data_IF_898119736091
#
_entry.id   IF_898119736091
#
_cell.length_a   1.000
_cell.length_b   1.000
_cell.length_c   1.000
_cell.angle_alpha   90.00
_cell.angle_beta   90.00
_cell.angle_gamma   90.00
#
_symmetry.space_group_name_H-M   'P 1'
#
loop_
_entity.id
_entity.type
_entity.pdbx_description
1 polymer ?
#
# COMPACT_ATOMS: atom_id res chain seq x y z
N UNK A 1 -45.35 12.68 -40.95
CA UNK A 1 -46.59 11.45 -41.72
C UNK A 1 -47.46 11.52 -40.53
N UNK A 2 -48.26 12.39 -40.41
CA UNK A 2 -49.51 12.29 -39.60
C UNK A 2 -50.57 11.14 -39.59
N UNK A 3 -50.93 9.88 -38.79
CA UNK A 3 -51.93 9.55 -38.90
C UNK A 3 -52.96 9.57 -37.98
N UNK A 4 -53.84 9.78 -38.36
CA UNK A 4 -55.21 9.95 -37.54
C UNK A 4 -55.79 8.59 -37.04
N UNK A 5 -56.66 9.30 -35.65
CA UNK A 5 -57.46 8.92 -34.63
C UNK A 5 -58.70 7.89 -35.43
N UNK A 6 -58.50 6.67 -35.18
CA UNK A 6 -60.10 6.04 -35.57
C UNK A 6 -60.45 5.52 -34.14
N UNK A 7 -61.76 6.27 -34.10
CA UNK A 7 -62.44 5.87 -32.70
C UNK A 7 -63.27 4.65 -33.00
N UNK A 8 -63.73 3.27 -32.09
CA UNK A 8 -64.40 2.44 -32.22
C UNK A 8 -64.97 1.67 -30.35
N UNK A 9 -66.20 2.74 -30.16
CA UNK A 9 -66.64 2.13 -28.70
C UNK A 9 -66.32 1.10 -28.38
N UNK A 10 -66.72 0.38 -27.22
CA UNK A 10 -66.30 -0.69 -26.31
C UNK A 10 -68.04 -1.24 -26.41
N UNK A 11 -68.09 -2.55 -26.67
CA UNK A 11 -68.94 -3.27 -26.69
C UNK A 11 -69.14 -3.69 -25.22
N UNK A 12 -70.75 -3.47 -24.75
CA UNK A 12 -71.10 -3.42 -23.43
C UNK A 12 -71.34 -5.06 -22.74
N UNK A 13 -71.07 -5.11 -21.25
CA UNK A 13 -71.58 -6.24 -20.33
C UNK A 13 -72.34 -8.02 -20.79
N UNK A 14 -71.44 -8.63 -20.08
CA UNK A 14 -71.87 -9.62 -19.14
C UNK A 14 -71.57 -9.80 -18.18
N UNK A 15 -72.57 -10.02 -16.87
CA UNK A 15 -72.06 -10.00 -15.61
C UNK A 15 -71.51 -11.26 -15.12
N UNK A 16 -70.86 -11.22 -14.28
CA UNK A 16 -70.40 -11.97 -13.33
C UNK A 16 -69.86 -11.32 -11.81
N UNK A 17 -70.88 -11.60 -10.94
CA UNK A 17 -70.74 -11.31 -9.52
C UNK A 17 -70.18 -12.43 -9.43
N UNK A 18 -68.97 -12.43 -9.30
CA UNK A 18 -67.40 -12.74 -8.27
C UNK A 18 -67.40 -12.04 -7.23
N UNK A 19 -67.68 -12.75 -5.86
CA UNK A 19 -67.47 -11.79 -4.42
C UNK A 19 -66.63 -10.87 -4.40
N UNK A 20 -66.93 -9.69 -3.42
CA UNK A 20 -66.02 -9.23 -2.88
C UNK A 20 -65.45 -9.65 -1.89
N UNK A 21 -64.48 -10.13 -1.52
CA UNK A 21 -63.60 -10.45 -0.61
C UNK A 21 -62.80 -9.03 -0.83
N UNK A 22 -62.69 -8.23 0.73
CA UNK A 22 -61.90 -6.89 0.49
C UNK A 22 -60.56 -7.71 1.05
N UNK A 23 -59.41 -7.40 0.00
CA UNK A 23 -58.28 -7.58 0.16
C UNK A 23 -57.78 -6.51 0.90
N UNK A 24 -57.39 -6.62 1.60
CA UNK A 24 -56.83 -5.18 2.08
C UNK A 24 -55.70 -5.16 1.63
N UNK A 25 -55.07 -4.05 1.24
CA UNK A 25 -53.49 -4.06 0.54
C UNK A 25 -52.36 -4.28 1.67
N UNK A 26 -51.77 -5.67 1.66
CA UNK A 26 -51.21 -5.78 2.53
C UNK A 26 -49.79 -4.67 2.43
N UNK A 27 -48.90 -4.27 3.20
CA UNK A 27 -48.62 -2.86 3.66
C UNK A 27 -47.26 -3.00 2.23
N UNK A 28 -47.22 -2.54 1.47
CA UNK A 28 -46.19 -2.58 0.32
C UNK A 28 -44.69 -2.80 1.33
N UNK A 29 -43.96 -3.69 2.22
CA UNK A 29 -42.64 -3.51 2.57
C UNK A 29 -41.44 -2.91 1.52
N UNK A 30 -41.28 -1.76 1.88
CA UNK A 30 -41.32 -1.19 0.80
C UNK A 30 -39.28 -1.21 1.20
N UNK A 31 -38.45 -2.41 1.07
CA UNK A 31 -36.72 -2.85 1.56
C UNK A 31 -35.96 -1.65 1.23
N UNK A 32 -35.98 -0.90 2.35
CA UNK A 32 -35.23 0.02 2.45
C UNK A 32 -33.48 -0.55 2.41
N UNK A 33 -32.85 -0.62 1.59
CA UNK A 33 -31.35 -1.51 1.77
C UNK A 33 -30.66 -0.46 2.73
N UNK A 34 -30.33 -1.08 3.99
CA UNK A 34 -30.25 -0.03 5.10
C UNK A 34 -30.54 -0.15 6.15
N UNK A 35 -31.68 -0.74 6.13
CA UNK A 35 -32.41 -0.64 8.13
C UNK A 35 -31.47 -1.87 8.33
N UNK A 36 -30.69 -1.44 9.13
CA UNK A 36 -30.07 -2.66 10.08
C UNK A 36 -30.45 -2.89 11.07
N UNK A 37 -31.18 -3.93 10.54
CA UNK A 37 -32.42 -5.22 11.68
C UNK A 37 -31.19 -6.04 12.82
N UNK A 38 -30.46 -5.29 13.41
CA UNK A 38 -30.04 -5.64 14.65
C UNK A 38 -30.10 -4.43 15.34
N UNK A 39 -30.78 -4.86 16.56
CA UNK A 39 -30.68 -4.26 17.93
C UNK A 39 -29.22 -4.36 18.60
N UNK A 40 -27.74 -3.45 18.31
CA UNK A 40 -26.78 -4.02 19.30
C UNK A 40 -26.96 -3.02 20.61
N UNK A 41 -26.58 -3.74 21.13
CA UNK A 41 -27.37 -2.88 22.83
C UNK A 41 -25.87 -1.65 23.22
N UNK A 42 -25.33 -1.41 22.39
CA UNK A 42 -24.04 -0.98 22.25
C UNK A 42 -24.31 0.69 21.55
N UNK A 43 -23.45 1.38 22.21
CA UNK A 43 -23.74 2.92 21.46
C UNK A 43 -22.91 2.76 20.03
N UNK A 44 -23.22 3.52 18.60
CA UNK A 44 -22.65 3.35 17.45
C UNK A 44 -21.03 3.98 17.61
N UNK A 45 -20.61 4.14 18.46
CA UNK A 45 -19.20 4.93 18.90
C UNK A 45 -18.38 3.39 19.39
N UNK A 46 -18.86 2.62 20.01
CA UNK A 46 -18.49 1.51 20.64
C UNK A 46 -18.53 0.36 19.96
N UNK A 47 -19.36 0.51 18.62
CA UNK A 47 -19.47 -0.74 17.82
C UNK A 47 -18.23 -0.50 16.96
N UNK A 48 -18.27 1.18 16.56
CA UNK A 48 -17.06 1.18 15.57
C UNK A 48 -15.91 1.33 16.60
N UNK A 49 -15.39 1.00 17.71
CA UNK A 49 -13.65 0.29 17.97
C UNK A 49 -14.13 -1.02 18.07
N UNK A 50 -15.58 -1.67 18.47
CA UNK A 50 -15.52 -2.76 18.12
C UNK A 50 -15.36 -3.54 16.87
N UNK A 51 -15.47 -2.83 16.04
CA UNK A 51 -15.32 -3.01 14.46
C UNK A 51 -13.80 -2.91 14.05
N UNK A 52 -13.17 -2.26 14.29
CA UNK A 52 -11.63 -1.79 14.23
C UNK A 52 -10.79 -2.53 15.22
N UNK A 53 -10.88 -2.76 16.45
CA UNK A 53 -10.71 -4.03 17.30
C UNK A 53 -10.62 -5.55 16.74
N UNK A 54 -12.15 -5.75 16.00
CA UNK A 54 -12.28 -6.91 15.08
C UNK A 54 -11.39 -7.06 14.00
N UNK A 55 -11.48 -5.86 13.36
CA UNK A 55 -9.65 -5.88 12.37
C UNK A 55 -8.61 -5.80 12.54
N UNK A 56 -8.26 -5.60 13.73
CA UNK A 56 -7.19 -6.53 14.07
C UNK A 56 -7.01 -7.00 14.76
N UNK A 57 -8.09 -7.99 15.03
CA UNK A 57 -8.84 -9.25 15.87
C UNK A 57 -7.74 -10.67 14.68
N UNK A 58 -7.26 -11.51 15.17
CA UNK A 58 -7.07 -12.48 14.39
C UNK A 58 -8.10 -13.92 14.38
N UNK A 59 -9.01 -13.55 14.95
CA UNK A 59 -10.20 -14.34 15.60
C UNK A 59 -10.85 -15.48 14.52
N UNK A 60 -11.47 -15.00 13.42
CA UNK A 60 -12.14 -15.52 12.44
C UNK A 60 -11.83 -15.40 11.25
N UNK A 61 -10.51 -14.47 10.87
CA UNK A 61 -9.66 -14.01 9.71
C UNK A 61 -8.32 -14.59 9.17
N UNK A 62 -8.11 -15.37 10.02
CA UNK A 62 -6.39 -16.56 10.10
C UNK A 62 -7.14 -17.81 8.90
N UNK A 63 -6.37 -17.79 7.86
CA UNK A 63 -6.42 -19.33 7.55
C UNK A 63 -6.57 -19.98 8.07
N UNK A 64 -6.41 -21.58 7.66
CA UNK A 64 -6.19 -22.84 8.22
C UNK A 64 -4.87 -23.03 8.01
N UNK A 65 -4.03 -23.18 8.99
CA UNK A 65 -2.41 -23.42 8.70
C UNK A 65 -1.71 -24.54 7.25
N UNK A 66 -1.47 -24.15 6.43
CA UNK A 66 -1.15 -24.86 5.25
C UNK A 66 -0.66 -25.81 5.50
N UNK A 67 -1.14 -26.94 5.00
CA UNK A 67 -0.16 -28.32 4.89
C UNK A 67 0.27 -28.81 3.64
N UNK A 68 1.56 -29.20 3.80
CA UNK A 68 2.63 -29.90 2.26
C UNK A 68 2.55 -30.78 2.56
N UNK A 69 2.76 -31.93 1.54
CA UNK A 69 3.33 -33.03 1.17
C UNK A 69 4.99 -33.22 1.58
N UNK A 70 4.96 -34.15 1.81
CA UNK A 70 6.91 -34.22 2.73
C UNK A 70 7.60 -33.48 1.29
N UNK A 71 7.18 -34.10 0.28
CA UNK A 71 8.36 -33.58 -0.85
C UNK A 71 8.19 -31.99 -1.02
N UNK A 72 7.29 -31.60 -0.74
CA UNK A 72 6.57 -30.32 -0.95
C UNK A 72 7.37 -29.30 0.29
N UNK A 73 7.39 -29.70 1.10
CA UNK A 73 8.27 -29.27 2.43
C UNK A 73 9.65 -29.41 2.15
N UNK A 74 10.06 -30.71 1.62
CA UNK A 74 11.75 -30.48 1.35
C UNK A 74 12.11 -29.50 -0.09
N UNK A 75 11.35 -29.42 -0.77
CA UNK A 75 11.10 -28.17 -2.08
C UNK A 75 11.49 -26.89 -1.04
N UNK A 76 10.51 -26.74 -0.43
CA UNK A 76 10.62 -24.88 0.28
C UNK A 76 11.21 -25.07 1.01
N UNK A 77 12.09 -25.82 1.88
CA UNK A 77 13.54 -26.05 2.91
C UNK A 77 14.77 -25.46 1.93
N UNK A 78 14.92 -26.63 0.49
CA UNK A 78 15.90 -26.23 -0.53
C UNK A 78 15.66 -24.48 -1.09
N UNK A 79 14.25 -24.03 -1.12
CA UNK A 79 14.23 -22.83 -2.02
C UNK A 79 15.05 -21.88 -0.87
N UNK A 80 14.16 -22.34 0.38
CA UNK A 80 15.09 -21.13 1.64
C UNK A 80 16.19 -20.90 1.74
N UNK A 81 16.96 -22.22 1.76
CA UNK A 81 17.95 -22.28 1.73
C UNK A 81 19.12 -22.19 0.53
N UNK A 82 18.96 -21.90 -0.46
CA UNK A 82 19.56 -21.19 -1.06
C UNK A 82 19.65 -20.06 -1.43
N UNK A 83 18.37 -18.95 -0.71
CA UNK A 83 17.79 -17.78 -0.71
C UNK A 83 18.95 -17.43 0.16
N UNK A 84 19.33 -18.17 1.05
CA UNK A 84 19.85 -17.82 2.55
C UNK A 84 21.18 -17.32 2.12
N UNK A 85 22.07 -18.69 1.72
CA UNK A 85 22.98 -18.70 0.74
C UNK A 85 23.01 -17.44 -0.09
N UNK A 86 22.67 -17.18 -1.02
CA UNK A 86 22.57 -16.15 -1.80
C UNK A 86 22.82 -14.86 -1.42
N UNK A 87 21.99 -14.93 0.00
CA UNK A 87 21.98 -13.38 0.42
C UNK A 87 23.21 -13.28 1.31
N UNK A 88 23.73 -14.20 1.96
CA UNK A 88 25.14 -14.18 2.46
C UNK A 88 25.92 -14.06 1.63
N UNK A 89 26.10 -14.47 0.64
CA UNK A 89 26.71 -14.13 -0.45
C UNK A 89 27.00 -12.75 -0.53
N UNK A 90 25.79 -12.08 -1.13
CA UNK A 90 25.54 -10.82 -1.19
C UNK A 90 26.28 -9.53 -0.18
N UNK A 91 25.92 -10.15 1.04
CA UNK A 91 26.33 -9.34 2.26
C UNK A 91 27.84 -9.42 2.68
N UNK A 92 28.28 -10.74 2.19
CA UNK A 92 29.83 -10.90 2.49
C UNK A 92 30.29 -10.24 1.49
N UNK A 93 30.16 -9.85 0.02
CA UNK A 93 30.51 -9.22 -0.74
C UNK A 93 30.20 -7.70 -1.11
N UNK A 94 29.36 -7.19 -0.46
CA UNK A 94 29.10 -5.61 0.17
C UNK A 94 30.19 -5.53 0.91
N UNK A 95 30.54 -6.19 2.63
CA UNK A 95 31.35 -6.33 3.26
C UNK A 95 32.82 -6.14 2.62
N UNK A 96 32.81 -6.94 1.73
CA UNK A 96 34.13 -6.82 0.98
C UNK A 96 34.72 -5.68 0.33
N UNK A 97 33.47 -5.05 -0.51
CA UNK A 97 33.68 -3.81 -1.02
C UNK A 97 34.12 -2.34 -0.06
N UNK A 98 32.82 -2.36 0.98
CA UNK A 98 33.21 -1.37 2.49
C UNK A 98 34.83 -1.55 2.79
N UNK A 99 35.04 -2.85 3.15
CA UNK A 99 36.57 -2.93 3.52
C UNK A 99 37.47 -2.25 2.76
N UNK A 100 37.62 -2.82 1.52
CA UNK A 100 38.12 -2.25 0.04
C UNK A 100 38.12 -0.64 -0.01
N UNK A 101 36.83 0.15 -0.02
CA UNK A 101 36.74 1.23 0.27
C UNK A 101 37.71 1.60 1.48
N UNK A 102 37.71 1.31 2.63
CA UNK A 102 37.81 2.29 3.73
C UNK A 102 39.71 1.82 3.82
N UNK A 103 39.96 0.81 2.94
CA UNK A 103 41.47 0.77 2.70
C UNK A 103 42.24 1.57 1.79
N UNK A 104 41.92 2.01 0.73
CA UNK A 104 41.53 3.27 -0.04
C UNK A 104 41.84 4.44 0.43
N UNK A 105 40.68 4.87 1.34
CA UNK A 105 40.30 5.71 2.41
C UNK A 105 41.78 6.14 3.00
N UNK A 106 42.32 5.05 3.70
CA UNK A 106 43.47 4.99 4.69
C UNK A 106 44.49 5.07 3.98
N UNK A 107 44.64 4.67 2.83
CA UNK A 107 46.05 4.81 2.11
C UNK A 107 46.45 6.58 1.61
N UNK A 108 45.07 6.85 1.27
CA UNK A 108 45.09 8.19 0.38
C UNK A 108 45.26 8.78 1.84
N UNK A 109 44.50 8.72 2.52
CA UNK A 109 44.99 10.25 4.02
C UNK A 109 46.43 9.60 4.32
N UNK A 110 46.76 8.64 4.37
CA UNK A 110 48.60 8.56 4.91
C UNK A 110 49.54 8.93 3.83
N UNK A 111 49.44 9.54 2.79
CA UNK A 111 49.65 9.64 1.57
C UNK A 111 49.69 11.70 1.40
N UNK A 112 48.42 11.96 1.82
CA UNK A 112 48.20 13.19 2.17
C UNK A 112 48.88 13.87 3.25
N UNK A 113 49.22 13.18 4.03
CA UNK A 113 49.38 13.41 5.85
C UNK A 113 51.30 13.87 5.63
N UNK A 114 51.41 12.80 4.47
CA UNK A 114 53.18 13.04 3.79
C UNK A 114 53.53 14.02 3.35
N UNK A 115 53.13 14.44 2.51
CA UNK A 115 52.62 15.59 1.14
C UNK A 115 52.35 17.12 2.13
N UNK A 116 50.61 17.24 2.36
CA UNK A 116 50.72 17.89 2.91
C UNK A 116 49.78 18.10 4.56
N UNK A 117 50.50 18.30 5.23
CA UNK A 117 49.76 18.14 6.72
C UNK A 117 48.51 19.13 6.88
N UNK A 118 48.90 20.74 6.36
CA UNK A 118 47.32 21.21 6.88
C UNK A 118 46.41 21.14 5.92
N UNK A 119 46.25 20.32 4.57
CA UNK A 119 45.21 19.59 3.84
C UNK A 119 44.63 18.17 4.30
N UNK A 120 45.31 17.64 4.81
CA UNK A 120 45.12 16.59 6.15
C UNK A 120 44.50 16.85 7.07
N UNK A 121 45.17 17.69 8.22
CA UNK A 121 44.29 18.35 9.10
C UNK A 121 42.62 18.87 8.83
N UNK A 122 42.62 19.53 7.79
CA UNK A 122 41.05 20.20 7.02
C UNK A 122 40.68 18.67 6.65
N UNK A 123 40.87 17.72 5.83
CA UNK A 123 39.91 16.60 5.78
C UNK A 123 40.00 15.96 6.51
N UNK A 124 40.43 15.86 7.80
CA UNK A 124 40.15 14.87 9.01
C UNK A 124 38.92 15.60 9.81
N UNK A 125 38.86 16.45 9.75
CA UNK A 125 37.92 17.45 10.66
C UNK A 125 36.39 16.36 10.63
N UNK A 126 35.65 16.48 12.00
CA UNK A 126 34.86 15.87 12.09
C UNK A 126 33.04 16.25 11.36
N UNK A 127 32.70 16.36 9.93
CA UNK A 127 31.29 16.92 10.01
C UNK A 127 30.19 16.44 10.70
N UNK A 128 29.65 17.12 11.69
CA UNK A 128 29.01 16.24 12.63
C UNK A 128 27.53 16.74 12.31
N UNK A 129 27.55 18.20 11.55
CA UNK A 129 25.88 18.43 10.90
C UNK A 129 25.63 17.99 9.64
N UNK A 130 26.17 17.27 8.61
CA UNK A 130 26.33 16.88 7.49
C UNK A 130 25.36 15.87 7.50
N UNK A 131 24.46 16.35 6.28
CA UNK A 131 23.07 15.48 6.22
C UNK A 131 22.82 15.17 4.84
N UNK A 132 22.80 13.69 4.32
CA UNK A 132 22.82 13.86 3.16
C UNK A 132 21.44 14.78 2.08
N UNK A 133 21.57 15.29 0.80
CA UNK A 133 20.83 16.29 0.03
C UNK A 133 19.29 15.37 -0.18
N UNK A 134 18.31 16.34 0.06
CA UNK A 134 16.98 16.30 -0.36
C UNK A 134 16.85 15.60 -1.59
N UNK A 135 17.42 16.19 -2.61
CA UNK A 135 17.32 15.64 -4.02
C UNK A 135 18.40 14.12 -4.32
N UNK A 136 19.06 13.62 -3.59
CA UNK A 136 19.66 12.43 -3.30
C UNK A 136 18.20 11.42 -3.23
N UNK A 137 17.19 11.32 -4.12
CA UNK A 137 16.27 10.31 -3.02
C UNK A 137 16.39 8.54 -3.81
N UNK A 138 15.13 7.81 -2.95
CA UNK A 138 16.02 6.51 -3.08
C UNK A 138 15.34 5.95 -4.37
N UNK A 139 15.65 5.09 -4.81
CA UNK A 139 15.32 4.30 -6.16
C UNK A 139 14.08 4.00 -6.55
N UNK A 140 13.18 4.37 -7.42
CA UNK A 140 11.94 3.73 -7.52
C UNK A 140 12.02 2.37 -8.49
N UNK A 141 10.67 1.88 -8.57
CA UNK A 141 10.77 0.82 -9.27
C UNK A 141 10.44 1.33 -11.17
N UNK A 142 9.97 2.41 -11.38
CA UNK A 142 9.66 3.09 -12.71
C UNK A 142 10.45 4.60 -12.49
N UNK A 143 10.83 5.20 -13.53
CA UNK A 143 11.51 5.99 -13.65
C UNK A 143 10.36 7.00 -13.86
N UNK A 144 10.28 8.61 -13.12
CA UNK A 144 9.38 9.37 -13.55
C UNK A 144 9.76 10.32 -14.97
N UNK A 145 8.28 11.15 -14.97
CA UNK A 145 8.37 11.57 -16.83
C UNK A 145 9.33 12.32 -17.11
N UNK A 146 10.35 13.11 -16.09
CA UNK A 146 11.41 13.50 -16.58
C UNK A 146 12.68 12.98 -15.34
N UNK A 147 13.36 11.92 -16.02
CA UNK A 147 14.18 11.54 -15.49
C UNK A 147 15.52 12.20 -14.58
N UNK A 148 15.74 13.12 -14.90
CA UNK A 148 17.21 14.08 -14.81
C UNK A 148 16.55 15.53 -15.10
N UNK A 149 17.06 16.51 -13.94
CA UNK A 149 16.81 18.13 -14.23
C UNK A 149 17.88 18.51 -14.29
N UNK A 150 18.12 18.95 -15.73
CA UNK A 150 19.31 20.15 -16.26
C UNK A 150 19.46 21.26 -15.58
N UNK A 151 18.81 21.91 -15.53
CA UNK A 151 18.66 23.53 -14.95
C UNK A 151 18.61 23.59 -13.16
N UNK A 152 19.22 22.57 -12.44
CA UNK A 152 18.97 22.76 -11.14
C UNK A 152 20.17 23.93 -10.81
N UNK A 153 18.96 25.22 -9.93
CA UNK A 153 19.92 25.82 -9.22
C UNK A 153 19.78 25.95 -7.43
N UNK A 154 20.64 25.82 -7.03
CA UNK A 154 21.03 25.70 -5.95
C UNK A 154 20.35 26.64 -5.43
N UNK A 155 19.54 26.06 -3.69
CA UNK A 155 19.16 27.36 -3.11
C UNK A 155 19.82 28.01 -2.31
N UNK A 156 20.15 29.75 -2.79
CA UNK A 156 20.99 30.20 -1.49
C UNK A 156 20.68 30.44 -0.02
N UNK A 157 21.90 30.02 0.87
CA UNK A 157 21.63 29.82 2.30
C UNK A 157 21.17 31.26 2.67
N UNK A 158 20.80 32.27 2.17
CA UNK A 158 19.73 33.50 2.16
C UNK A 158 18.30 33.57 2.72
N UNK A 159 17.49 32.68 1.84
CA UNK A 159 16.59 32.62 1.24
C UNK A 159 15.89 31.84 2.10
N UNK A 160 16.64 30.94 3.15
CA UNK A 160 16.11 30.15 4.16
C UNK A 160 15.46 30.89 5.67
N UNK A 161 14.31 31.73 5.46
CA UNK A 161 13.94 32.22 6.50
C UNK A 161 12.90 31.44 7.65
#
# INVERSE_FOLDING_TARGET
MFKTYSSALPQSLSRGLVGATRQTPTPFIQFVRGKRTKKYDLSPAAQKLITQLSVLSASRKQPKMLKLCPEDFVKHNTVQEAYKLITRKRKKAENEKLKQQYESMKLACEDLSKVSPELFEAANKREVSKRFSLELRVPTNYPPNVPWYYDYTPESPEDKK
#
